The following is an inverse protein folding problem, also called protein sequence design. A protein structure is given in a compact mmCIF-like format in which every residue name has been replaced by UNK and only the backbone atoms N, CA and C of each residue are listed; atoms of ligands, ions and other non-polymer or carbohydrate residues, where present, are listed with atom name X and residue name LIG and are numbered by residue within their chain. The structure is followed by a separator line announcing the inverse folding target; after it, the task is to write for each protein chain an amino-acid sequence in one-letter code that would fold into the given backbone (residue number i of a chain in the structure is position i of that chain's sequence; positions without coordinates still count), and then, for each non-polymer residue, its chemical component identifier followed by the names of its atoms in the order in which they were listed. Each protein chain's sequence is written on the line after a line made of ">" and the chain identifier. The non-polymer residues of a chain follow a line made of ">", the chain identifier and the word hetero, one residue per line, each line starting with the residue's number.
data_IF_819910445920
#
_entry.id   IF_819910445920
#
_cell.length_a   1.000
_cell.length_b   1.000
_cell.length_c   1.000
_cell.angle_alpha   90.00
_cell.angle_beta   90.00
_cell.angle_gamma   90.00
#
_symmetry.space_group_name_H-M   'P 1'
#
loop_
_entity.id
_entity.type
_entity.pdbx_description
1 polymer ?
#
# COMPACT_ATOMS: atom_id res chain seq x y z
N UNK A 1 -36.39 25.53 -7.57
CA UNK A 1 -35.47 25.43 -6.35
C UNK A 1 -34.57 24.65 -6.81
N UNK A 2 -33.00 25.53 -7.32
CA UNK A 2 -32.05 24.48 -8.17
C UNK A 2 -31.19 24.33 -6.61
N UNK A 3 -30.84 22.93 -6.14
CA UNK A 3 -30.30 22.60 -5.31
C UNK A 3 -28.96 22.31 -5.91
N UNK A 4 -27.86 22.76 -5.44
CA UNK A 4 -26.36 22.85 -5.99
C UNK A 4 -25.85 21.45 -5.38
N UNK A 5 -25.73 20.63 -6.94
CA UNK A 5 -25.90 19.28 -6.71
C UNK A 5 -24.31 18.58 -6.02
N UNK A 6 -24.78 18.72 -4.35
CA UNK A 6 -24.03 17.73 -3.40
C UNK A 6 -22.74 16.89 -4.29
N UNK A 7 -23.51 16.22 -5.38
CA UNK A 7 -22.95 15.12 -5.86
C UNK A 7 -21.82 15.35 -6.45
N UNK A 8 -21.71 16.50 -6.82
CA UNK A 8 -19.70 17.53 -7.95
C UNK A 8 -19.00 17.29 -6.94
N UNK A 9 -19.05 17.44 -5.67
CA UNK A 9 -17.59 17.08 -4.68
C UNK A 9 -17.55 15.39 -4.49
N UNK A 10 -18.32 15.18 -4.40
CA UNK A 10 -18.28 13.15 -4.09
C UNK A 10 -18.27 12.59 -5.52
N UNK A 11 -18.03 13.44 -6.50
CA UNK A 11 -18.04 12.82 -7.92
C UNK A 11 -16.12 12.71 -8.33
N UNK A 12 -15.55 14.01 -7.95
CA UNK A 12 -14.09 14.67 -7.56
C UNK A 12 -13.67 13.58 -6.64
N UNK A 13 -14.20 13.65 -5.53
CA UNK A 13 -13.46 13.22 -4.67
C UNK A 13 -13.28 11.08 -4.91
N UNK A 14 -14.15 10.44 -5.49
CA UNK A 14 -14.64 9.22 -5.77
C UNK A 14 -13.60 9.15 -6.98
N UNK A 15 -12.96 9.89 -7.97
CA UNK A 15 -12.33 10.23 -9.20
C UNK A 15 -11.06 10.16 -8.81
N UNK A 16 -10.54 10.98 -7.38
CA UNK A 16 -9.16 10.84 -6.89
C UNK A 16 -9.27 9.48 -6.55
N UNK A 17 -9.79 8.88 -5.54
CA UNK A 17 -9.64 7.67 -4.67
C UNK A 17 -9.63 6.38 -5.94
N UNK A 18 -9.95 6.75 -7.33
CA UNK A 18 -9.86 5.60 -8.35
C UNK A 18 -8.22 6.01 -9.14
N UNK A 19 -8.13 7.39 -9.39
CA UNK A 19 -6.64 7.42 -9.96
C UNK A 19 -5.53 7.27 -8.87
N UNK A 20 -6.10 7.31 -7.57
CA UNK A 20 -4.68 6.39 -6.83
C UNK A 20 -4.47 5.26 -6.65
N UNK A 21 -6.38 4.67 -6.26
CA UNK A 21 -6.38 3.10 -6.71
C UNK A 21 -5.43 2.36 -7.89
N UNK A 22 -5.38 3.43 -9.35
CA UNK A 22 -5.34 2.69 -10.10
C UNK A 22 -3.55 2.78 -10.24
N UNK A 23 -2.82 3.92 -9.47
CA UNK A 23 -1.25 4.20 -9.50
C UNK A 23 -1.13 3.23 -8.35
N UNK A 24 -1.78 3.03 -7.51
CA UNK A 24 -1.43 1.46 -6.26
C UNK A 24 -0.97 0.24 -7.56
N UNK A 25 -2.11 0.36 -8.30
CA UNK A 25 -1.79 -1.13 -8.46
C UNK A 25 -0.74 -1.05 -9.49
N UNK A 26 -0.25 -0.17 -10.14
CA UNK A 26 1.36 0.07 -11.06
C UNK A 26 2.07 0.03 -10.63
N UNK A 27 2.05 0.96 -9.42
CA UNK A 27 3.17 0.93 -9.10
C UNK A 27 3.18 -0.84 -7.96
N UNK A 28 2.56 -1.20 -7.44
CA UNK A 28 2.19 -2.74 -6.72
C UNK A 28 3.10 -3.96 -7.83
N UNK A 29 2.37 -3.63 -8.96
CA UNK A 29 2.63 -4.57 -10.15
C UNK A 29 4.28 -4.41 -10.55
N UNK A 30 4.70 -3.27 -10.70
CA UNK A 30 6.40 -3.04 -10.93
C UNK A 30 7.02 -3.44 -9.69
N UNK A 31 6.74 -3.03 -8.31
CA UNK A 31 7.43 -3.73 -7.35
C UNK A 31 7.18 -5.71 -7.06
N UNK A 32 6.29 -6.30 -7.95
CA UNK A 32 6.20 -7.57 -7.72
C UNK A 32 7.06 -7.89 -9.08
N UNK A 33 7.25 -7.13 -10.00
CA UNK A 33 7.67 -7.63 -11.03
C UNK A 33 9.74 -7.40 -11.19
N UNK A 34 9.91 -6.47 -10.05
CA UNK A 34 10.82 -5.97 -9.44
C UNK A 34 11.50 -6.99 -8.49
N UNK A 35 10.70 -8.22 -7.85
CA UNK A 35 11.52 -9.11 -6.86
C UNK A 35 11.57 -7.56 -6.00
N UNK A 36 10.95 -6.57 -5.48
CA UNK A 36 11.09 -5.90 -4.75
C UNK A 36 10.39 -6.27 -3.13
N UNK A 37 9.31 -6.88 -3.72
CA UNK A 37 8.38 -7.58 -2.28
C UNK A 37 8.66 -7.82 -1.18
N UNK A 38 9.79 -7.85 -0.64
CA UNK A 38 10.39 -8.20 0.40
C UNK A 38 11.62 -7.57 1.01
N UNK A 39 11.67 -6.35 0.26
CA UNK A 39 12.64 -5.58 0.54
C UNK A 39 12.36 -4.87 2.24
N UNK A 40 11.47 -4.64 2.33
CA UNK A 40 11.23 -4.34 4.11
C UNK A 40 10.78 -5.22 4.74
N UNK A 41 11.68 -5.48 5.49
CA UNK A 41 11.54 -6.86 6.11
C UNK A 41 11.09 -6.46 7.82
N UNK A 42 10.92 -5.18 7.96
CA UNK A 42 10.29 -4.60 9.52
C UNK A 42 8.90 -4.10 9.17
N UNK A 43 7.91 -4.27 10.06
CA UNK A 43 6.73 -4.14 9.77
C UNK A 43 6.68 -2.67 11.13
N UNK A 44 6.97 -1.35 10.04
CA UNK A 44 6.57 -0.31 11.25
C UNK A 44 5.16 0.73 10.35
N UNK A 45 4.18 -0.01 11.21
CA UNK A 45 3.23 1.19 10.72
C UNK A 45 2.71 2.56 11.18
N UNK A 46 3.61 3.28 12.17
CA UNK A 46 3.64 4.38 13.00
C UNK A 46 5.05 5.18 11.96
N UNK A 47 6.23 4.21 12.30
CA UNK A 47 7.36 4.64 12.12
C UNK A 47 7.95 4.62 10.57
N UNK A 48 7.16 3.84 9.70
CA UNK A 48 7.35 3.69 8.43
C UNK A 48 7.08 4.53 6.93
N UNK A 49 6.81 5.81 8.05
CA UNK A 49 6.15 6.84 6.68
C UNK A 49 7.62 7.85 6.76
N UNK A 50 8.57 7.62 7.48
CA UNK A 50 9.64 8.55 7.41
C UNK A 50 10.86 7.72 6.80
N UNK A 51 11.11 8.60 5.76
CA UNK A 51 12.40 7.16 4.75
C UNK A 51 13.21 7.19 5.89
N UNK A 52 14.38 6.30 5.46
CA UNK A 52 16.07 6.73 6.57
C UNK A 52 16.81 8.13 5.50
N UNK A 53 16.94 8.48 6.76
CA UNK A 53 17.32 9.99 6.53
C UNK A 53 19.39 9.52 6.61
N UNK A 54 19.75 8.67 7.03
CA UNK A 54 20.89 9.19 6.89
C UNK A 54 21.48 7.83 6.49
N UNK A 55 22.63 7.67 6.35
CA UNK A 55 23.74 6.60 6.16
C UNK A 55 23.76 5.40 6.75
N UNK A 56 24.07 5.77 8.07
CA UNK A 56 23.79 4.87 9.37
C UNK A 56 22.31 3.90 8.77
N UNK A 57 21.40 4.69 8.45
CA UNK A 57 19.95 4.03 8.66
C UNK A 57 20.33 3.04 7.48
N UNK A 58 20.51 3.53 6.80
CA UNK A 58 20.68 2.54 5.68
C UNK A 58 21.42 1.50 5.86
N UNK A 59 22.68 1.50 6.02
CA UNK A 59 23.16 0.31 6.39
C UNK A 59 22.88 -0.72 7.40
N UNK A 60 21.78 -0.21 8.15
CA UNK A 60 21.19 -1.08 9.53
C UNK A 60 20.11 -1.53 8.79
N UNK A 61 18.98 -0.85 7.92
CA UNK A 61 18.13 -1.43 7.00
C UNK A 61 18.76 -2.76 5.95
N UNK A 62 19.85 -2.99 5.14
CA UNK A 62 20.60 -3.05 4.49
C UNK A 62 21.19 -4.40 5.57
N UNK A 63 21.40 -4.53 6.30
CA UNK A 63 22.48 -5.39 7.18
C UNK A 63 21.17 -6.43 7.42
N UNK A 64 19.68 -5.68 7.69
CA UNK A 64 18.61 -6.59 7.89
C UNK A 64 18.05 -7.45 6.60
N UNK A 65 18.29 -6.29 5.94
CA UNK A 65 18.02 -7.23 4.47
C UNK A 65 18.54 -8.60 4.02
N UNK A 66 19.96 -8.41 4.40
CA UNK A 66 20.94 -9.38 3.85
C UNK A 66 20.64 -10.72 4.42
N UNK A 67 19.57 -10.75 5.69
CA UNK A 67 19.43 -11.99 6.60
C UNK A 67 17.84 -12.56 5.77
N UNK A 68 17.64 -11.73 5.35
CA UNK A 68 16.21 -12.03 4.82
C UNK A 68 16.29 -13.03 3.31
N UNK A 69 15.56 -14.07 3.47
CA UNK A 69 15.50 -15.47 2.12
C UNK A 69 15.63 -14.74 0.92
N UNK A 70 15.01 -13.44 0.28
CA UNK A 70 15.49 -13.03 -1.09
C UNK A 70 16.79 -12.47 -0.89
N UNK A 71 17.22 -11.99 -0.31
CA UNK A 71 18.85 -11.76 -0.21
C UNK A 71 19.73 -12.83 -0.94
N UNK A 72 19.43 -13.71 0.11
CA UNK A 72 20.34 -14.98 0.22
C UNK A 72 19.75 -15.69 -0.98
N UNK A 73 19.03 -15.83 -1.47
CA UNK A 73 18.29 -16.83 -2.80
C UNK A 73 18.49 -15.87 -4.03
N UNK A 74 18.23 -14.49 -4.14
CA UNK A 74 17.34 -13.73 -5.23
C UNK A 74 18.78 -12.68 -5.65
N UNK A 75 19.17 -11.87 -4.49
CA UNK A 75 19.72 -10.58 -5.03
C UNK A 75 21.25 -10.77 -3.51
N UNK A 76 21.88 -12.06 -4.00
CA UNK A 76 22.94 -11.82 -2.86
C UNK A 76 24.10 -11.19 -3.38
N UNK A 77 24.11 -10.56 -4.53
CA UNK A 77 25.28 -9.53 -5.33
C UNK A 77 25.14 -8.25 -5.17
N UNK A 78 23.80 -8.09 -4.27
CA UNK A 78 23.59 -6.41 -4.54
C UNK A 78 24.30 -5.48 -3.74
N UNK A 79 24.85 -4.39 -3.66
CA UNK A 79 25.34 -3.57 -2.59
C UNK A 79 24.03 -2.69 -2.02
N UNK A 80 24.48 -1.40 -1.16
CA UNK A 80 23.47 -1.00 -0.62
C UNK A 80 23.02 0.32 -1.64
N UNK A 81 23.56 0.41 -2.61
CA UNK A 81 22.62 1.21 -3.53
C UNK A 81 21.67 0.36 -4.56
N UNK A 82 21.70 -0.56 -4.98
CA UNK A 82 20.67 -1.41 -5.60
C UNK A 82 19.52 -2.08 -4.63
N UNK A 83 19.90 -1.96 -3.07
CA UNK A 83 19.26 -2.10 -2.39
C UNK A 83 18.14 -0.89 -1.93
N UNK A 84 18.95 -0.05 -2.07
CA UNK A 84 17.76 1.39 -1.84
C UNK A 84 16.74 1.05 -3.53
N UNK A 85 17.29 0.86 -4.59
CA UNK A 85 16.70 1.07 -5.53
C UNK A 85 15.40 -0.36 -5.50
N UNK A 86 15.20 -1.09 -5.12
CA UNK A 86 14.10 -1.67 -5.00
C UNK A 86 13.66 -1.66 -3.05
N UNK A 87 13.90 -1.03 -2.11
CA UNK A 87 13.19 -0.87 -0.91
C UNK A 87 12.69 0.77 -1.32
N UNK A 88 13.07 1.57 -2.10
CA UNK A 88 12.17 2.94 -2.74
C UNK A 88 11.07 2.09 -3.37
N UNK A 89 11.00 1.30 -4.11
CA UNK A 89 9.78 1.21 -5.15
C UNK A 89 8.54 0.29 -3.86
N UNK A 90 9.09 -0.16 -3.13
CA UNK A 90 8.03 -1.08 -1.87
C UNK A 90 7.77 0.27 -0.83
N UNK A 91 8.73 0.60 -0.23
CA UNK A 91 8.11 2.39 0.15
C UNK A 91 7.33 3.09 -0.22
N UNK A 92 7.29 3.48 -1.51
CA UNK A 92 6.24 3.97 -2.08
C UNK A 92 4.97 3.06 -2.63
N UNK A 93 5.26 2.39 -2.35
CA UNK A 93 3.71 1.32 -2.52
C UNK A 93 3.46 1.11 -0.81
N UNK A 94 4.38 0.98 -0.53
CA UNK A 94 3.13 1.18 1.04
C UNK A 94 2.81 2.49 1.23
N UNK A 95 3.33 3.55 1.34
CA UNK A 95 2.78 5.00 1.64
C UNK A 95 1.80 5.25 0.93
N UNK A 96 1.86 4.68 -0.23
CA UNK A 96 0.64 4.53 -1.81
C UNK A 96 -0.61 4.70 -1.02
N UNK A 97 -0.40 3.53 -0.29
CA UNK A 97 -1.47 2.40 0.41
C UNK A 97 -2.48 3.28 1.64
N UNK A 98 -1.43 3.30 2.58
CA UNK A 98 -1.46 4.25 3.68
C UNK A 98 -2.01 5.78 3.10
N UNK A 99 -1.90 6.53 1.79
CA UNK A 99 -2.36 7.63 1.39
C UNK A 99 -3.77 7.17 0.96
N UNK A 100 -3.95 6.68 0.02
CA UNK A 100 -5.48 5.79 -0.62
C UNK A 100 -6.48 5.95 1.02
N UNK A 101 -5.84 5.11 1.94
CA UNK A 101 -7.14 5.19 3.29
C UNK A 101 -7.02 6.40 3.91
N UNK A 102 -6.27 6.64 3.90
CA UNK A 102 -6.40 8.95 4.23
C UNK A 102 -7.52 9.41 3.61
N UNK A 103 -7.30 9.17 2.38
CA UNK A 103 -8.06 10.39 1.29
C UNK A 103 -9.55 9.58 0.77
N UNK A 104 -9.67 8.23 1.07
CA UNK A 104 -11.00 7.55 1.37
C UNK A 104 -11.45 7.71 2.95
N UNK A 105 -11.05 8.06 4.23
CA UNK A 105 -11.81 7.94 5.15
C UNK A 105 -12.12 9.25 5.59
N UNK A 106 -11.15 10.29 5.69
CA UNK A 106 -11.45 11.92 5.94
C UNK A 106 -12.38 12.36 5.17
N UNK A 107 -12.68 12.19 3.64
CA UNK A 107 -13.96 12.59 2.96
C UNK A 107 -15.09 12.12 3.40
N UNK A 108 -14.94 10.77 3.28
CA UNK A 108 -16.09 9.65 3.73
C UNK A 108 -16.94 10.24 5.49
N UNK A 109 -15.62 10.42 6.16
CA UNK A 109 -16.00 11.15 7.86
C UNK A 109 -17.08 12.17 7.58
N UNK A 110 -15.95 13.01 6.51
CA UNK A 110 -17.10 14.46 6.72
C UNK A 110 -18.29 14.53 5.88
N UNK A 111 -18.32 13.69 4.65
CA UNK A 111 -19.36 13.67 4.22
C UNK A 111 -20.71 13.36 4.98
N UNK A 112 -20.48 11.92 5.65
CA UNK A 112 -21.04 11.09 6.42
C UNK A 112 -21.31 12.35 7.78
N UNK A 113 -20.76 13.08 8.64
CA UNK A 113 -21.15 13.69 9.47
C UNK A 113 -22.15 15.01 9.13
N UNK A 114 -21.57 15.79 7.66
CA UNK A 114 -22.69 16.46 6.75
C UNK A 114 -24.18 16.10 6.46
N UNK A 115 -24.39 14.58 6.63
CA UNK A 115 -25.42 13.94 6.39
C UNK A 115 -25.61 14.44 4.21
N UNK A 116 -24.37 14.67 3.65
CA UNK A 116 -24.10 14.74 1.93
C UNK A 116 -24.38 13.75 1.28
N UNK A 117 -23.96 12.64 2.09
CA UNK A 117 -23.75 11.20 1.16
C UNK A 117 -25.48 10.73 0.86
N UNK A 118 -25.71 10.36 -0.34
CA UNK A 118 -27.53 9.91 -0.43
C UNK A 118 -27.32 9.04 0.30
N UNK A 119 -28.73 8.27 0.45
CA UNK A 119 -28.91 6.97 1.27
C UNK A 119 -28.48 5.81 0.03
N UNK A 120 -28.71 5.80 -0.85
CA UNK A 120 -28.61 4.89 -1.82
C UNK A 120 -26.62 4.00 -1.51
N UNK A 121 -26.00 5.16 -1.50
CA UNK A 121 -24.55 5.22 -2.11
C UNK A 121 -24.03 5.16 -0.64
N UNK A 122 -24.13 5.01 0.35
CA UNK A 122 -23.76 4.75 2.09
C UNK A 122 -23.48 3.03 2.44
N UNK A 123 -24.79 2.33 1.95
CA UNK A 123 -24.07 0.75 1.53
C UNK A 123 -22.95 0.74 1.07
N UNK A 124 -22.49 0.92 -0.40
CA UNK A 124 -21.79 1.12 -1.33
C UNK A 124 -20.47 1.24 -0.37
N UNK A 125 -19.99 3.00 0.08
CA UNK A 125 -19.31 3.59 0.36
C UNK A 125 -18.57 2.38 1.66
N UNK A 126 -19.63 1.92 2.50
CA UNK A 126 -19.07 1.26 3.45
C UNK A 126 -18.59 -0.04 3.03
N UNK A 127 -19.40 -0.93 2.16
CA UNK A 127 -18.53 -1.84 1.64
C UNK A 127 -17.43 -1.77 1.00
N UNK A 128 -17.14 -0.78 0.23
CA UNK A 128 -15.84 -0.15 -0.41
C UNK A 128 -14.56 0.16 1.07
N UNK A 129 -15.21 0.39 1.99
CA UNK A 129 -14.13 0.54 3.08
C UNK A 129 -14.24 -0.54 3.84
N UNK A 130 -14.43 -1.53 4.11
CA UNK A 130 -14.58 -2.94 4.53
C UNK A 130 -13.80 -3.72 3.75
N UNK A 131 -13.72 -3.65 2.02
CA UNK A 131 -12.95 -4.39 1.03
C UNK A 131 -11.52 -3.68 0.96
N UNK A 132 -11.31 -2.90 0.96
CA UNK A 132 -10.10 -1.76 1.00
C UNK A 132 -9.52 -2.31 2.24
N UNK A 133 -9.76 -2.32 3.67
CA UNK A 133 -9.33 -2.62 4.53
C UNK A 133 -9.19 -3.64 4.71
N UNK A 134 -9.77 -4.83 4.39
CA UNK A 134 -9.70 -6.47 4.10
C UNK A 134 -8.27 -6.41 2.73
N UNK A 135 -7.95 -5.90 1.91
CA UNK A 135 -7.15 -6.03 0.73
C UNK A 135 -5.66 -5.16 1.86
N UNK A 136 -5.80 -4.34 2.81
CA UNK A 136 -4.68 -3.91 3.60
C UNK A 136 -4.52 -5.04 4.37
N UNK A 137 -4.92 -5.92 4.96
CA UNK A 137 -4.74 -6.70 5.88
C UNK A 137 -4.01 -7.90 4.95
N UNK A 138 -4.31 -8.11 3.69
CA UNK A 138 -4.28 -9.42 2.92
C UNK A 138 -2.74 -9.04 2.86
N UNK A 139 -2.43 -7.76 2.17
CA UNK A 139 -1.49 -7.54 1.62
C UNK A 139 -0.42 -7.19 3.12
N UNK A 140 -0.68 -6.83 4.42
CA UNK A 140 0.40 -7.09 5.08
C UNK A 140 0.43 -9.06 5.44
N UNK A 141 -0.15 -9.57 5.79
CA UNK A 141 0.08 -10.71 5.53
C UNK A 141 0.92 -11.81 4.30
N UNK A 142 0.66 -11.37 3.46
CA UNK A 142 1.36 -12.00 2.01
C UNK A 142 3.12 -11.26 2.33
N UNK A 143 3.59 -9.97 2.86
CA UNK A 143 4.74 -9.65 2.77
C UNK A 143 5.51 -10.38 4.47
N UNK A 144 4.27 -11.08 5.44
CA UNK A 144 5.34 -11.79 6.34
C UNK A 144 5.07 -13.19 5.94
N UNK A 145 4.16 -13.89 5.09
CA UNK A 145 3.90 -14.89 4.70
C UNK A 145 5.64 -14.88 3.76
N UNK A 146 5.99 -13.89 3.09
CA UNK A 146 7.33 -14.88 2.09
C UNK A 146 8.36 -14.81 3.10
N UNK A 147 7.97 -14.01 3.79
CA UNK A 147 9.44 -14.05 5.49
C UNK A 147 9.63 -15.21 6.06
N UNK A 148 8.89 -16.11 6.08
CA UNK A 148 8.93 -17.11 6.89
C UNK A 148 8.85 -18.65 6.02
N UNK A 149 8.16 -19.21 5.08
CA UNK A 149 7.59 -20.70 4.32
C UNK A 149 8.60 -20.49 2.97
N UNK A 150 8.55 -19.06 2.18
CA UNK A 150 9.25 -19.19 0.80
C UNK A 150 9.42 -18.14 0.14
N UNK A 151 10.23 -17.38 -0.85
CA UNK A 151 10.28 -16.23 -1.67
C UNK A 151 9.14 -15.78 -2.46
N UNK A 152 8.78 -16.92 -2.73
CA UNK A 152 7.75 -17.21 -3.76
C UNK A 152 5.51 -16.78 -2.91
N UNK A 153 5.38 -15.51 -2.95
CA UNK A 153 3.52 -15.37 -2.67
C UNK A 153 2.59 -16.38 -3.26
N UNK A 154 2.37 -17.70 -2.92
CA UNK A 154 1.29 -18.17 -3.88
C UNK A 154 0.44 -17.48 -4.81
N UNK A 155 0.06 -17.96 -6.05
CA UNK A 155 -0.69 -17.78 -6.60
C UNK A 155 -1.98 -17.20 -6.36
N UNK A 156 -2.17 -18.27 -5.36
CA UNK A 156 -3.11 -18.29 -4.60
C UNK A 156 -4.24 -16.98 -3.80
N UNK A 157 -2.80 -16.00 -3.15
CA UNK A 157 -2.47 -15.77 -2.15
C UNK A 157 -2.59 -13.89 -3.18
N UNK A 158 -2.42 -14.12 -4.19
CA UNK A 158 -2.20 -12.93 -5.01
C UNK A 158 -3.20 -12.86 -5.79
N UNK A 159 -3.98 -13.78 -6.62
CA UNK A 159 -5.27 -13.58 -6.96
C UNK A 159 -6.20 -12.74 -5.26
N UNK A 160 -6.40 -13.58 -4.44
CA UNK A 160 -7.27 -13.08 -3.58
C UNK A 160 -6.82 -11.45 -3.00
N UNK A 161 -6.03 -11.19 -3.44
CA UNK A 161 -5.24 -9.88 -2.67
C UNK A 161 -5.30 -8.42 -3.60
N UNK A 162 -5.13 -8.88 -5.17
CA UNK A 162 -5.65 -8.09 -6.46
C UNK A 162 -7.06 -7.67 -6.67
#
# INVERSE_FOLDING_TARGET
>A
MYKPSSERPIAYWLLVCCTLVFAMVVVGGVTRLTGSGLSIVEWQPVYGILPPLTDADWLDLFSKYQLSPEFQHVNYHFGVEEFKSIFWLEYWHRVLGRLIGLVFFLPLLYFWLRGKIPTGLKPKLVTMFILGGLQGLLGWYMVKSGLVDNPHVSPYRLTAHL
#
